data_IF_606693755397
#
_entry.id   IF_606693755397
#
_cell.length_a   1.000
_cell.length_b   1.000
_cell.length_c   1.000
_cell.angle_alpha   90.00
_cell.angle_beta   90.00
_cell.angle_gamma   90.00
#
_symmetry.space_group_name_H-M   'P 1'
#
loop_
_entity.id
_entity.type
_entity.pdbx_description
1 polymer ?
#
# COMPACT_ATOMS: atom_id res chain seq x y z
N UNK A 1 30.71 14.54 -0.04
CA UNK A 1 29.18 14.33 0.13
C UNK A 1 29.85 12.98 0.00
N UNK A 2 30.72 12.44 0.81
CA UNK A 2 30.84 10.84 0.96
C UNK A 2 29.51 10.03 1.10
N UNK A 3 28.53 9.79 -0.29
CA UNK A 3 27.20 9.90 0.10
C UNK A 3 26.84 8.12 0.39
N UNK A 4 27.40 7.65 1.48
CA UNK A 4 26.17 6.37 1.83
C UNK A 4 24.78 6.41 1.01
N UNK A 5 23.99 5.44 1.25
CA UNK A 5 22.20 5.35 0.73
C UNK A 5 21.81 5.70 1.48
N UNK A 6 20.46 6.59 1.99
CA UNK A 6 20.41 6.64 3.39
C UNK A 6 19.63 5.35 3.41
N UNK A 7 19.78 4.99 4.74
CA UNK A 7 19.40 3.26 4.94
C UNK A 7 18.92 3.09 6.83
N UNK A 8 17.17 3.66 6.41
CA UNK A 8 16.90 3.85 7.76
C UNK A 8 16.84 2.56 8.77
N UNK A 9 16.76 1.34 7.67
CA UNK A 9 16.62 0.28 7.91
C UNK A 9 17.43 -0.64 8.74
N UNK A 10 18.51 0.53 8.58
CA UNK A 10 19.97 -0.35 9.40
C UNK A 10 19.98 0.24 10.74
N UNK A 11 19.35 1.12 11.02
CA UNK A 11 19.71 2.20 12.15
C UNK A 11 18.69 1.60 13.17
N UNK A 12 19.93 1.51 14.20
CA UNK A 12 19.88 0.43 15.71
C UNK A 12 19.38 1.42 16.81
N UNK A 13 20.14 3.12 16.58
CA UNK A 13 19.77 4.38 17.15
C UNK A 13 18.51 4.74 17.47
N UNK A 14 17.20 4.90 16.00
CA UNK A 14 15.69 5.39 16.48
C UNK A 14 15.73 6.23 16.89
N UNK A 15 16.73 7.12 17.19
CA UNK A 15 16.52 8.64 18.14
C UNK A 15 15.58 9.57 17.53
N UNK A 16 14.95 9.39 16.12
CA UNK A 16 13.98 9.79 15.55
C UNK A 16 12.91 10.15 16.35
N UNK A 17 12.28 8.65 17.29
CA UNK A 17 11.32 8.75 18.63
C UNK A 17 11.33 9.92 19.31
N UNK A 18 12.69 10.20 19.52
CA UNK A 18 12.84 11.33 20.39
C UNK A 18 13.34 12.59 20.27
N UNK A 19 13.23 12.98 18.52
CA UNK A 19 13.50 14.15 17.93
C UNK A 19 15.23 14.72 18.76
N UNK A 20 15.57 13.72 19.16
CA UNK A 20 17.56 13.90 19.39
C UNK A 20 18.51 13.24 18.23
N UNK A 21 18.79 14.25 17.14
CA UNK A 21 19.69 13.72 16.07
C UNK A 21 21.18 14.08 16.81
N UNK A 22 21.31 13.95 17.71
CA UNK A 22 23.25 14.29 18.41
C UNK A 22 23.95 12.66 18.12
N UNK A 23 23.29 11.78 18.56
CA UNK A 23 24.13 10.30 18.20
C UNK A 23 23.42 10.12 16.91
N UNK A 24 22.90 10.32 16.04
CA UNK A 24 22.63 9.64 14.58
C UNK A 24 23.57 9.20 13.69
N UNK A 25 23.54 7.85 13.30
CA UNK A 25 24.48 7.31 12.51
C UNK A 25 24.74 8.31 10.83
N UNK A 26 25.65 8.10 10.20
CA UNK A 26 25.70 8.71 8.97
C UNK A 26 25.02 8.91 7.88
N UNK A 27 24.37 7.55 7.80
CA UNK A 27 23.10 7.50 6.99
C UNK A 27 21.89 7.86 7.29
N UNK A 28 21.70 8.48 8.46
CA UNK A 28 20.56 9.08 9.01
C UNK A 28 19.48 9.59 7.99
N UNK A 29 18.37 9.38 7.74
CA UNK A 29 17.55 10.63 6.72
C UNK A 29 17.52 11.72 7.08
N UNK A 30 16.80 12.05 8.53
CA UNK A 30 17.09 12.85 9.03
C UNK A 30 17.89 14.28 8.93
N UNK A 31 19.19 13.83 9.04
CA UNK A 31 20.22 14.97 9.66
C UNK A 31 20.67 14.92 7.91
N UNK A 32 20.73 13.98 7.07
CA UNK A 32 21.70 14.27 5.69
C UNK A 32 20.45 15.00 4.67
N UNK A 33 18.93 14.99 5.18
CA UNK A 33 17.57 15.85 4.33
C UNK A 33 17.27 16.77 5.12
N UNK A 34 18.54 17.67 5.79
CA UNK A 34 17.45 18.01 6.62
C UNK A 34 16.21 19.23 6.27
N UNK A 35 16.78 20.12 4.92
CA UNK A 35 16.55 20.71 3.89
C UNK A 35 14.45 20.09 4.03
N UNK A 36 14.31 18.89 3.32
CA UNK A 36 13.21 18.25 3.18
C UNK A 36 12.64 18.08 4.28
N UNK A 37 12.79 17.79 5.42
CA UNK A 37 12.22 17.76 6.66
C UNK A 37 11.57 19.45 6.79
N UNK A 38 12.69 20.22 6.73
CA UNK A 38 12.16 21.82 7.00
C UNK A 38 10.56 22.17 5.99
N UNK A 39 10.96 21.50 4.90
CA UNK A 39 9.61 21.43 3.94
C UNK A 39 8.99 21.09 3.92
N UNK A 40 8.91 19.68 4.76
CA UNK A 40 7.29 18.91 4.94
C UNK A 40 6.76 19.71 5.93
N UNK A 41 7.36 20.33 7.05
CA UNK A 41 6.99 21.16 7.90
C UNK A 41 5.89 22.04 7.10
N UNK A 42 6.20 22.98 6.51
CA UNK A 42 5.55 23.66 4.83
C UNK A 42 4.21 22.65 4.83
N UNK A 43 4.33 21.46 4.03
CA UNK A 43 3.58 20.74 3.57
C UNK A 43 2.08 20.64 4.19
N UNK A 44 2.74 20.69 5.97
CA UNK A 44 1.74 20.11 6.46
C UNK A 44 0.99 21.41 7.54
N UNK A 45 1.26 22.30 6.91
CA UNK A 45 0.55 23.81 6.77
C UNK A 45 -0.43 23.71 6.07
N UNK A 46 -0.66 22.80 5.09
CA UNK A 46 -1.78 22.88 3.74
C UNK A 46 -2.63 22.21 4.88
N UNK A 47 -4.11 22.94 4.45
CA UNK A 47 -5.28 22.53 4.96
C UNK A 47 -5.65 20.92 5.21
N UNK A 48 -5.52 20.61 4.14
CA UNK A 48 -5.91 19.55 3.62
C UNK A 48 -4.64 18.30 4.39
N UNK A 49 -3.68 18.72 4.10
CA UNK A 49 -2.64 17.76 4.45
C UNK A 49 -2.43 17.77 6.32
N UNK A 50 -2.88 18.65 6.93
CA UNK A 50 -2.71 19.03 7.89
C UNK A 50 -4.30 18.08 8.83
N UNK A 51 -5.32 18.02 8.24
CA UNK A 51 -6.33 17.49 8.61
C UNK A 51 -6.54 16.05 8.41
N UNK A 52 -5.76 15.65 7.17
CA UNK A 52 -5.34 14.22 7.02
C UNK A 52 -4.22 13.58 8.39
N UNK A 53 -3.01 14.19 8.55
CA UNK A 53 -2.60 14.06 9.40
C UNK A 53 -2.95 14.14 10.92
N UNK A 54 -3.83 14.84 10.91
CA UNK A 54 -4.36 14.86 12.72
C UNK A 54 -5.28 13.83 12.53
N UNK A 55 -6.03 13.33 11.75
CA UNK A 55 -6.66 12.30 11.62
C UNK A 55 -6.37 10.56 11.41
N UNK A 56 -4.81 10.81 10.88
CA UNK A 56 -3.78 9.63 11.26
C UNK A 56 -4.29 9.69 12.47
N UNK A 57 -3.32 10.75 13.26
CA UNK A 57 -2.99 10.84 14.58
C UNK A 57 -4.16 10.38 15.79
N UNK A 58 -5.14 10.14 15.69
CA UNK A 58 -6.87 10.38 16.21
C UNK A 58 -6.64 8.82 16.43
N UNK A 59 -6.50 7.80 15.06
CA UNK A 59 -6.46 6.58 15.21
C UNK A 59 -5.95 5.69 15.90
N UNK A 60 -4.18 6.29 16.14
CA UNK A 60 -3.35 5.91 17.35
C UNK A 60 -4.38 5.62 18.87
N UNK A 61 -5.07 6.41 19.21
CA UNK A 61 -5.63 6.07 20.00
C UNK A 61 -6.12 4.48 20.48
N UNK A 62 -6.67 3.84 19.42
CA UNK A 62 -6.66 2.03 19.24
C UNK A 62 -6.08 1.58 18.45
N UNK A 63 -4.22 2.06 18.70
CA UNK A 63 -3.15 0.98 17.93
C UNK A 63 -3.11 -0.39 18.64
N UNK A 64 -2.96 -1.58 18.09
CA UNK A 64 -2.85 -2.52 19.05
C UNK A 64 -4.24 -3.42 19.49
N UNK A 65 -5.40 -2.14 19.32
CA UNK A 65 -6.51 -3.11 19.52
C UNK A 65 -7.02 -3.45 18.42
N UNK A 66 -7.21 -2.22 17.24
CA UNK A 66 -8.15 -2.48 16.02
C UNK A 66 -7.37 -3.38 15.18
N UNK A 67 -8.00 -4.40 14.16
CA UNK A 67 -7.73 -4.49 13.43
C UNK A 67 -6.96 -3.79 12.25
N UNK A 68 -6.61 -4.27 11.34
CA UNK A 68 -6.66 -3.20 10.04
C UNK A 68 -8.04 -3.10 9.06
N UNK A 69 -8.52 -3.72 9.35
CA UNK A 69 -10.20 -3.33 8.91
C UNK A 69 -10.99 -2.41 9.82
N UNK A 70 -11.26 -2.54 10.93
CA UNK A 70 -11.52 -1.66 12.26
C UNK A 70 -10.68 -0.46 11.99
N UNK A 71 -9.29 -0.44 11.62
CA UNK A 71 -8.72 0.57 11.88
C UNK A 71 -8.96 1.80 10.39
N UNK A 72 -9.25 1.09 9.12
CA UNK A 72 -9.57 1.59 7.90
C UNK A 72 -10.79 2.23 8.19
N UNK A 73 -12.52 1.70 8.88
CA UNK A 73 -13.89 2.13 9.08
C UNK A 73 -13.57 3.57 9.75
N UNK A 74 -12.84 3.67 11.12
CA UNK A 74 -11.77 4.45 11.81
C UNK A 74 -11.64 5.66 11.34
N UNK A 75 -10.37 5.12 10.34
CA UNK A 75 -9.91 6.71 9.85
C UNK A 75 -10.87 7.36 8.92
N UNK A 76 -11.41 6.51 7.78
CA UNK A 76 -12.74 6.97 6.84
C UNK A 76 -13.43 7.94 7.82
N UNK A 77 -13.94 7.31 9.14
CA UNK A 77 -15.16 8.18 10.12
C UNK A 77 -14.27 9.45 10.67
N UNK A 78 -12.93 9.34 11.04
CA UNK A 78 -12.53 10.55 11.09
C UNK A 78 -12.66 11.91 10.14
N UNK A 79 -12.22 11.45 9.25
CA UNK A 79 -12.65 12.21 7.70
C UNK A 79 -13.97 12.57 7.30
N UNK A 80 -14.62 11.50 7.83
CA UNK A 80 -16.21 11.70 7.40
C UNK A 80 -16.07 11.64 5.92
N UNK A 81 -15.99 10.55 5.56
CA UNK A 81 -16.02 10.04 4.28
C UNK A 81 -16.97 9.04 4.26
N UNK A 82 -17.84 8.77 3.44
CA UNK A 82 -19.43 8.49 3.44
C UNK A 82 -19.23 7.63 2.23
N UNK A 83 -18.56 7.43 1.06
CA UNK A 83 -18.45 6.27 0.12
C UNK A 83 -16.98 5.82 -0.23
N UNK A 84 -16.45 4.36 0.46
CA UNK A 84 -15.61 4.04 0.03
C UNK A 84 -15.67 3.44 -1.56
N UNK A 85 -13.97 3.06 -1.92
CA UNK A 85 -13.91 2.05 -3.13
C UNK A 85 -12.94 1.09 -2.92
N UNK A 86 -13.99 -0.04 -3.38
CA UNK A 86 -13.28 -1.63 -3.06
C UNK A 86 -12.66 -2.17 -4.67
N UNK A 87 -11.72 -1.93 -5.04
CA UNK A 87 -10.72 -2.36 -5.58
C UNK A 87 -10.04 -3.94 -5.23
N UNK A 88 -10.59 -4.74 -5.81
CA UNK A 88 -9.92 -6.52 -5.72
C UNK A 88 -9.90 -6.90 -6.69
N UNK A 89 -9.29 -7.92 -6.42
CA UNK A 89 -8.77 -9.06 -7.61
C UNK A 89 -9.68 -10.01 -7.50
N UNK A 90 -10.15 -10.42 -8.88
CA UNK A 90 -11.33 -11.33 -9.71
C UNK A 90 -10.95 -12.51 -8.71
N UNK A 91 -9.60 -12.97 -7.85
CA UNK A 91 -9.08 -14.17 -7.06
C UNK A 91 -9.60 -14.17 -5.45
N UNK A 92 -10.03 -13.27 -5.35
CA UNK A 92 -10.84 -12.68 -3.90
C UNK A 92 -12.24 -11.96 -3.97
N UNK A 93 -12.92 -12.39 -5.15
CA UNK A 93 -14.48 -12.35 -5.02
C UNK A 93 -14.90 -12.66 -3.80
N UNK A 94 -14.65 -13.79 -2.79
CA UNK A 94 -15.47 -14.23 -2.12
C UNK A 94 -15.12 -12.73 -0.71
N UNK A 95 -14.01 -12.80 -0.30
CA UNK A 95 -13.60 -11.99 0.27
C UNK A 95 -13.78 -10.35 0.16
N UNK A 96 -14.09 -10.15 -0.86
CA UNK A 96 -14.84 -8.66 -1.58
C UNK A 96 -16.16 -8.34 -0.81
N UNK A 97 -17.01 -9.40 -1.19
CA UNK A 97 -18.05 -9.85 -0.57
C UNK A 97 -18.53 -9.64 0.39
N UNK A 98 -17.64 -10.20 1.21
CA UNK A 98 -17.35 -10.25 2.49
C UNK A 98 -17.26 -8.71 3.15
N UNK A 99 -16.09 -8.03 2.54
CA UNK A 99 -16.16 -6.42 3.14
C UNK A 99 -16.72 -5.64 2.56
N UNK A 100 -17.38 -6.13 1.45
CA UNK A 100 -18.40 -4.78 1.09
C UNK A 100 -19.71 -4.89 1.73
N UNK A 101 -20.11 -5.95 2.24
CA UNK A 101 -21.18 -6.34 3.25
C UNK A 101 -20.85 -5.79 4.57
N UNK A 102 -19.41 -5.79 5.18
CA UNK A 102 -19.45 -5.12 6.14
C UNK A 102 -19.35 -3.49 6.26
N UNK A 103 -18.68 -3.02 4.97
CA UNK A 103 -18.76 -1.66 5.10
C UNK A 103 -20.06 -0.86 5.35
N UNK A 104 -20.98 -1.71 4.32
CA UNK A 104 -22.70 -1.52 4.08
C UNK A 104 -23.40 -1.98 5.17
N UNK A 105 -23.04 -2.29 5.92
CA UNK A 105 -23.39 -2.72 7.63
C UNK A 105 -23.14 -2.35 8.59
N UNK A 106 -21.51 -1.49 8.34
CA UNK A 106 -21.35 -0.21 9.10
C UNK A 106 -21.75 1.39 8.62
N UNK A 107 -22.29 1.11 7.35
CA UNK A 107 -23.21 2.76 7.11
C UNK A 107 -22.31 3.64 6.25
N UNK A 108 -21.54 2.43 5.35
CA UNK A 108 -20.90 3.60 4.53
C UNK A 108 -21.73 2.92 3.23
N UNK A 109 -21.49 4.07 2.22
CA UNK A 109 -21.74 4.13 1.04
C UNK A 109 -20.59 3.42 -0.14
N UNK A 110 -20.74 2.23 -0.80
CA UNK A 110 -19.29 1.25 -1.22
C UNK A 110 -19.90 1.19 -3.25
N UNK A 111 -18.78 1.54 -3.71
CA UNK A 111 -18.63 1.24 -5.32
C UNK A 111 -17.75 -0.17 -5.15
N UNK A 112 -17.61 -0.92 -6.02
CA UNK A 112 -16.40 -1.79 -6.08
C UNK A 112 -15.70 -2.19 -7.75
N UNK A 113 -14.91 -2.49 -7.75
CA UNK A 113 -14.08 -2.66 -9.18
C UNK A 113 -13.07 -3.81 -8.98
N UNK A 114 -13.35 -4.76 -10.04
CA UNK A 114 -12.78 -6.03 -9.69
C UNK A 114 -11.73 -6.01 -10.80
N UNK A 115 -10.56 -6.52 -10.98
CA UNK A 115 -9.01 -6.10 -11.53
C UNK A 115 -9.41 -6.67 -12.99
N UNK A 116 -10.43 -7.74 -13.49
CA UNK A 116 -11.16 -7.66 -14.87
C UNK A 116 -11.96 -6.78 -15.49
N UNK A 117 -12.22 -5.64 -14.98
CA UNK A 117 -13.03 -4.87 -15.49
C UNK A 117 -12.84 -3.96 -16.65
N UNK A 118 -13.66 -4.54 -17.81
CA UNK A 118 -13.69 -3.99 -19.11
C UNK A 118 -13.08 -5.28 -20.02
N UNK A 119 -12.57 -6.45 -19.60
CA UNK A 119 -12.45 -7.93 -20.55
C UNK A 119 -11.09 -7.75 -21.09
N UNK A 120 -10.32 -6.84 -20.66
CA UNK A 120 -9.00 -6.62 -21.31
C UNK A 120 -7.99 -8.30 -21.74
N UNK A 121 -7.12 -8.03 -22.84
CA UNK A 121 -6.17 -9.07 -22.80
C UNK A 121 -4.80 -8.66 -22.92
N UNK A 122 -4.06 -9.80 -23.06
CA UNK A 122 -2.49 -9.13 -23.17
C UNK A 122 -2.45 -8.76 -24.98
N UNK A 123 -3.28 -8.74 -25.90
CA UNK A 123 -3.23 -8.39 -27.19
C UNK A 123 -3.81 -6.67 -26.89
N UNK A 124 -4.50 -6.28 -25.90
CA UNK A 124 -4.68 -5.04 -26.10
C UNK A 124 -3.48 -3.46 -25.75
N UNK A 125 -2.34 -4.07 -25.30
CA UNK A 125 -1.01 -3.77 -24.73
C UNK A 125 0.04 -4.75 -25.58
N UNK A 126 -0.35 -4.96 -26.48
CA UNK A 126 0.43 -5.54 -27.47
C UNK A 126 1.81 -6.67 -26.82
N UNK A 127 1.48 -7.83 -26.10
CA UNK A 127 2.42 -8.23 -25.28
C UNK A 127 2.69 -9.20 -26.71
N UNK A 128 4.50 -9.78 -26.56
CA UNK A 128 4.47 -10.36 -27.50
C UNK A 128 4.19 -11.67 -27.40
N UNK A 129 4.09 -12.82 -28.23
CA UNK A 129 3.71 -14.15 -28.13
C UNK A 129 4.51 -15.17 -27.80
N UNK A 130 5.90 -14.44 -27.57
CA UNK A 130 6.72 -15.27 -26.37
C UNK A 130 6.84 -14.96 -24.97
N UNK A 131 5.97 -13.98 -24.33
CA UNK A 131 5.37 -13.77 -23.45
C UNK A 131 4.38 -13.88 -22.49
N UNK A 132 3.30 -14.41 -23.45
CA UNK A 132 1.82 -14.96 -22.85
C UNK A 132 2.42 -16.29 -22.56
N UNK A 133 1.92 -16.18 -21.32
CA UNK A 133 1.76 -17.59 -20.62
C UNK A 133 0.67 -18.38 -21.40
N UNK A 134 -0.31 -17.91 -22.19
CA UNK A 134 -1.40 -18.67 -23.03
C UNK A 134 -1.53 -18.51 -24.86
N UNK A 135 -0.11 -19.00 -25.22
CA UNK A 135 -0.03 -18.65 -26.96
C UNK A 135 -1.07 -19.12 -27.96
N UNK A 136 -1.15 -18.35 -28.38
CA UNK A 136 -2.03 -18.21 -29.76
C UNK A 136 -3.57 -18.55 -29.27
N UNK A 137 -4.22 -18.13 -27.92
CA UNK A 137 -5.15 -17.92 -26.92
C UNK A 137 -5.40 -16.58 -26.46
N UNK A 138 -6.51 -16.17 -26.04
CA UNK A 138 -7.14 -15.03 -25.23
C UNK A 138 -6.63 -15.38 -24.11
N UNK A 139 -5.39 -14.18 -23.78
CA UNK A 139 -5.02 -14.66 -22.39
C UNK A 139 -5.70 -13.15 -21.85
N UNK A 140 -6.36 -12.72 -20.55
CA UNK A 140 -7.29 -12.57 -19.62
C UNK A 140 -5.74 -11.40 -19.23
N UNK A 141 -5.94 -9.89 -19.50
CA UNK A 141 -5.22 -9.05 -18.08
C UNK A 141 -5.97 -8.15 -17.25
N UNK A 142 -6.13 -8.24 -16.21
CA UNK A 142 -5.98 -7.13 -15.33
C UNK A 142 -5.62 -5.51 -15.70
N UNK A 143 -6.78 -4.33 -15.59
CA UNK A 143 -6.86 -3.34 -15.75
C UNK A 143 -7.45 -2.54 -14.36
N UNK A 144 -6.13 -2.72 -14.00
CA UNK A 144 -6.06 -1.68 -12.62
C UNK A 144 -5.94 -0.24 -12.72
N UNK A 145 -5.58 0.73 -14.22
CA UNK A 145 -6.18 1.41 -14.31
C UNK A 145 -7.73 1.99 -14.56
N UNK A 146 -8.28 1.15 -14.99
CA UNK A 146 -9.78 0.96 -15.35
C UNK A 146 -10.45 0.70 -14.18
N UNK A 147 -10.27 0.19 -13.02
CA UNK A 147 -10.36 -0.13 -11.58
C UNK A 147 -10.41 1.38 -10.81
N UNK A 148 -9.27 2.11 -11.01
CA UNK A 148 -9.42 3.39 -10.47
C UNK A 148 -9.98 4.45 -11.03
N UNK A 149 -10.23 4.30 -12.29
CA UNK A 149 -11.27 5.33 -13.06
C UNK A 149 -12.63 5.00 -12.85
N UNK A 150 -12.93 4.04 -12.81
CA UNK A 150 -14.29 3.27 -12.27
C UNK A 150 -14.73 3.97 -10.61
N UNK A 151 -13.32 4.04 -9.73
CA UNK A 151 -14.10 4.59 -8.21
C UNK A 151 -13.77 5.93 -8.37
N UNK A 152 -13.00 7.01 -9.16
CA UNK A 152 -13.09 8.05 -9.34
C UNK A 152 -14.29 8.36 -9.99
N UNK A 153 -15.10 7.45 -11.11
CA UNK A 153 -16.37 8.35 -11.55
C UNK A 153 -17.70 7.95 -10.63
N UNK A 154 -17.06 7.03 -9.49
CA UNK A 154 -18.36 6.73 -8.65
C UNK A 154 -18.28 8.01 -7.48
N UNK A 155 -17.32 8.56 -7.47
CA UNK A 155 -16.74 9.46 -6.65
C UNK A 155 -16.65 9.16 -5.14
N UNK A 156 -16.28 8.04 -4.86
CA UNK A 156 -15.61 7.49 -3.67
C UNK A 156 -14.49 8.15 -3.11
N UNK A 157 -14.29 8.37 -1.75
CA UNK A 157 -13.31 9.25 -1.18
C UNK A 157 -12.40 8.44 -0.70
N UNK A 158 -12.35 7.40 -0.20
CA UNK A 158 -10.96 6.34 0.12
C UNK A 158 -11.10 4.95 -0.58
N UNK A 159 -9.85 4.68 -1.34
CA UNK A 159 -9.43 3.53 -2.25
C UNK A 159 -8.90 2.69 -1.05
N UNK A 160 -9.70 1.28 -1.65
CA UNK A 160 -9.52 0.10 -0.33
C UNK A 160 -8.91 -1.00 -1.45
N UNK A 161 -7.46 -1.15 -1.76
CA UNK A 161 -6.98 -2.33 -2.28
C UNK A 161 -6.94 -3.67 -1.76
N UNK A 162 -7.75 -4.25 -2.24
CA UNK A 162 -8.12 -6.08 -1.84
C UNK A 162 -6.84 -6.97 -2.49
N UNK A 163 -5.52 -7.52 -2.34
CA UNK A 163 -4.89 -8.34 -2.51
C UNK A 163 -4.83 -7.77 -4.56
N UNK A 164 -4.45 -6.88 -5.06
CA UNK A 164 -4.16 -7.09 -6.71
C UNK A 164 -2.99 -7.63 -6.19
N UNK A 165 -2.60 -7.72 -8.12
CA UNK A 165 -0.93 -8.07 -7.81
C UNK A 165 0.25 -7.19 -7.88
N UNK A 166 1.08 -7.02 -7.76
CA UNK A 166 2.34 -6.41 -7.11
C UNK A 166 2.38 -4.89 -8.31
N UNK A 167 2.36 -5.58 -9.72
CA UNK A 167 2.14 -4.30 -10.95
C UNK A 167 0.67 -3.76 -11.01
N UNK A 168 -0.05 -4.51 -10.44
CA UNK A 168 -1.48 -3.75 -10.49
C UNK A 168 -1.94 -2.92 -9.65
N UNK A 169 -1.51 -3.18 -8.34
CA UNK A 169 -1.31 -2.33 -7.17
C UNK A 169 -0.66 -0.84 -7.63
N UNK A 170 0.39 -1.21 -8.02
CA UNK A 170 1.05 0.37 -8.53
C UNK A 170 0.10 1.06 -9.41
N UNK A 171 0.10 0.48 -10.38
CA UNK A 171 -0.76 1.36 -11.34
C UNK A 171 -2.32 1.56 -10.96
N UNK A 172 -2.72 1.29 -10.10
CA UNK A 172 -4.22 1.45 -9.50
C UNK A 172 -3.78 2.58 -8.44
N UNK A 173 -2.73 2.65 -7.39
CA UNK A 173 -2.45 3.74 -6.46
C UNK A 173 -1.82 4.88 -7.30
N UNK A 174 -1.19 4.71 -8.42
CA UNK A 174 -0.43 6.03 -9.26
C UNK A 174 -1.80 6.20 -10.18
N UNK A 175 -2.75 6.16 -10.44
CA UNK A 175 -4.15 6.71 -11.09
C UNK A 175 -5.34 6.99 -10.37
N UNK A 176 -5.21 6.27 -9.11
CA UNK A 176 -6.51 6.93 -8.03
C UNK A 176 -5.85 7.94 -7.99
N UNK A 177 -7.45 8.83 -7.70
CA UNK A 177 -7.27 10.47 -7.22
C UNK A 177 -7.75 10.37 -5.86
N UNK A 178 -8.58 10.02 -5.19
CA UNK A 178 -8.75 9.33 -3.80
C UNK A 178 -7.45 8.60 -3.20
N UNK A 179 -7.22 9.08 -2.08
CA UNK A 179 -6.50 8.58 -1.46
C UNK A 179 -6.69 7.03 -1.37
N UNK A 180 -5.58 6.07 -0.97
CA UNK A 180 -5.76 4.48 -1.36
C UNK A 180 -5.18 4.39 -0.38
N UNK A 181 -5.60 3.01 0.70
CA UNK A 181 -5.22 2.03 1.55
C UNK A 181 -5.06 0.34 0.88
N UNK A 182 -4.56 -0.24 1.83
CA UNK A 182 -4.37 -1.44 1.59
C UNK A 182 -4.55 -2.35 2.68
N UNK A 183 -5.95 -3.59 2.76
CA UNK A 183 -6.10 -4.38 3.24
C UNK A 183 -6.04 -5.68 3.18
N UNK A 184 -5.33 -6.07 2.10
CA UNK A 184 -4.30 -7.50 1.46
C UNK A 184 -3.65 -7.01 0.81
N UNK A 185 -2.66 -7.90 0.46
CA UNK A 185 -1.59 -8.03 -0.39
C UNK A 185 -1.97 -9.30 -1.36
N UNK A 186 -1.50 -9.35 -2.77
CA UNK A 186 -1.51 -10.63 -3.30
C UNK A 186 -0.21 -11.36 -3.08
N UNK A 187 -1.11 -12.43 -2.37
CA UNK A 187 0.45 -13.68 -1.66
C UNK A 187 -0.49 -14.79 -1.76
N UNK A 188 -0.78 -15.48 -2.84
CA UNK A 188 -1.29 -16.72 -2.76
C UNK A 188 -0.91 -17.73 -2.58
N UNK A 189 0.68 -17.78 -1.96
CA UNK A 189 1.55 -18.82 -1.14
C UNK A 189 1.27 -18.62 0.02
N UNK A 190 1.23 -17.28 0.91
CA UNK A 190 1.03 -17.41 1.90
C UNK A 190 0.05 -16.51 2.73
N UNK A 191 -1.61 -17.01 2.13
CA UNK A 191 -2.57 -16.43 2.37
C UNK A 191 -2.89 -14.71 2.67
N UNK A 192 -2.02 -14.57 1.61
CA UNK A 192 -1.91 -13.12 1.63
C UNK A 192 -0.94 -12.12 2.85
N UNK A 193 -0.32 -12.81 3.20
CA UNK A 193 0.55 -12.56 5.11
C UNK A 193 2.13 -12.63 4.21
N UNK A 194 2.90 -12.30 3.37
CA UNK A 194 4.26 -11.65 2.65
C UNK A 194 4.93 -11.61 3.85
N UNK A 195 4.85 -10.72 5.46
CA UNK A 195 5.52 -11.31 6.45
C UNK A 195 6.20 -12.13 6.89
N UNK A 196 5.40 -13.23 6.85
CA UNK A 196 5.84 -14.12 7.49
C UNK A 196 7.43 -15.07 6.80
N UNK A 197 7.60 -14.69 5.09
CA UNK A 197 8.45 -15.11 4.64
C UNK A 197 9.88 -14.20 5.52
N UNK A 198 9.58 -13.09 6.27
CA UNK A 198 11.04 -12.07 6.85
C UNK A 198 10.60 -13.21 8.13
N UNK A 199 9.89 -13.05 9.19
CA UNK A 199 9.82 -13.82 10.31
C UNK A 199 10.67 -14.95 10.49
N UNK A 200 10.20 -15.78 9.15
CA UNK A 200 10.76 -17.40 8.84
C UNK A 200 12.27 -17.34 8.45
N UNK A 201 12.84 -15.87 7.99
CA UNK A 201 13.98 -16.08 7.49
C UNK A 201 14.87 -16.29 8.63
N UNK A 202 15.08 -17.11 9.06
CA UNK A 202 16.09 -17.97 10.07
C UNK A 202 16.23 -19.28 10.54
N UNK A 203 14.93 -19.89 9.92
CA UNK A 203 14.77 -21.24 9.98
C UNK A 203 15.45 -22.23 9.22
N UNK A 204 15.75 -23.23 9.42
CA UNK A 204 16.44 -24.42 8.37
C UNK A 204 15.68 -24.06 7.15
N UNK A 205 14.79 -23.95 6.96
CA UNK A 205 14.10 -24.00 5.48
C UNK A 205 13.47 -22.54 4.91
N UNK A 206 14.15 -21.96 5.42
CA UNK A 206 14.50 -20.21 5.02
C UNK A 206 14.58 -19.88 3.55
N UNK A 207 13.80 -19.50 2.51
CA UNK A 207 13.66 -19.09 1.25
C UNK A 207 14.70 -17.45 0.79
N UNK A 208 14.81 -16.95 1.46
CA UNK A 208 15.15 -15.51 1.49
C UNK A 208 16.50 -15.50 2.27
N UNK A 209 17.17 -14.96 1.60
CA UNK A 209 18.36 -14.02 2.20
C UNK A 209 18.21 -12.62 2.92
N UNK A 210 18.26 -12.44 4.35
CA UNK A 210 17.89 -11.75 4.97
C UNK A 210 19.04 -10.85 5.61
N UNK A 211 19.85 -11.63 5.52
CA UNK A 211 21.22 -11.19 6.47
C UNK A 211 22.21 -9.86 5.75
N UNK A 212 22.61 -9.18 6.95
CA UNK A 212 23.40 -7.92 6.74
C UNK A 212 24.73 -8.16 5.48
N UNK A 213 24.30 -7.39 4.67
CA UNK A 213 25.67 -7.56 3.53
C UNK A 213 26.28 -7.12 4.22
N UNK A 214 27.95 -7.98 3.90
CA UNK A 214 28.89 -7.72 4.53
C UNK A 214 29.64 -6.31 4.10
N UNK A 215 29.57 -5.26 4.31
CA UNK A 215 30.96 -4.15 3.99
C UNK A 215 31.94 -4.71 2.75
N UNK A 216 31.71 -4.55 1.46
CA UNK A 216 32.87 -5.10 1.19
C UNK A 216 33.91 -4.39 1.32
N UNK A 217 35.21 -4.81 2.12
CA UNK A 217 36.28 -4.19 2.37
C UNK A 217 36.86 -3.74 1.05
N UNK A 218 36.86 -2.97 0.22
CA UNK A 218 37.56 -2.23 -0.88
C UNK A 218 38.73 -1.55 -0.25
#
# INVERSE_FOLDING_TARGET
MSGENVQCGHCKVKSCVLGDFSKSPEFCASTNYADEMEEVKIKLEDEENRAMAQDVARSWKNIGKNTRIEETMQYARNRGYNKLGLAFCFGLSYEAELLTNLFINEGFDVSSATCMSGGLTSDDIGLPEEDKIMKGQRQPMCNPIGQAMILDSEGCELNIVLGLCVGDDTLFIKHSKAPVTVIAVKDSVLAHNPLAVLYTSKNFNARVNTERPKKNKK
#
